data_IF_674130622397
#
_entry.id   IF_674130622397
#
_cell.length_a   1.000
_cell.length_b   1.000
_cell.length_c   1.000
_cell.angle_alpha   90.00
_cell.angle_beta   90.00
_cell.angle_gamma   90.00
#
_symmetry.space_group_name_H-M   'P 1'
#
loop_
_entity.id
_entity.type
_entity.pdbx_description
1 polymer ?
#
# COMPACT_ATOMS: atom_id res chain seq x y z
N UNK A 1 -17.83 -5.50 2.17
CA UNK A 1 -17.66 -4.24 1.27
C UNK A 1 -17.32 -5.41 -0.29
N UNK A 2 -18.10 -4.96 -1.15
CA UNK A 2 -18.12 -5.73 -2.43
C UNK A 2 -17.80 -5.06 -3.54
N UNK A 3 -18.42 -3.69 -4.01
CA UNK A 3 -18.52 -2.51 -4.68
C UNK A 3 -17.52 -2.53 -4.89
N UNK A 4 -16.63 -2.46 -6.26
CA UNK A 4 -15.07 -1.82 -6.70
C UNK A 4 -15.35 -0.15 -5.91
N UNK A 5 -14.03 0.27 -6.00
CA UNK A 5 -14.28 1.59 -5.10
C UNK A 5 -14.63 2.20 -3.90
N UNK A 6 -15.58 1.03 -3.44
CA UNK A 6 -15.78 1.47 -2.15
C UNK A 6 -14.51 1.55 -1.01
N UNK A 7 -14.79 2.01 0.14
CA UNK A 7 -13.64 2.00 0.99
C UNK A 7 -13.30 0.56 1.54
N UNK A 8 -12.56 -0.09 1.03
CA UNK A 8 -11.93 -1.28 1.63
C UNK A 8 -10.91 -1.56 2.85
N UNK A 9 -10.36 -0.35 3.34
CA UNK A 9 -9.54 -0.60 4.47
C UNK A 9 -10.46 -0.45 5.91
N UNK A 10 -12.03 0.12 5.44
CA UNK A 10 -12.40 -0.51 6.70
C UNK A 10 -13.07 -2.17 7.14
N UNK A 11 -12.37 -2.92 6.53
CA UNK A 11 -11.98 -4.07 6.46
C UNK A 11 -10.72 -4.61 6.29
N UNK A 12 -10.26 -5.94 6.87
CA UNK A 12 -8.86 -6.32 6.92
C UNK A 12 -8.51 -6.40 5.37
N UNK A 13 -7.31 -5.93 4.54
CA UNK A 13 -7.48 -5.85 3.29
C UNK A 13 -5.50 -5.94 3.31
N UNK A 14 -5.03 -5.92 2.35
CA UNK A 14 -3.63 -5.89 1.42
C UNK A 14 -3.46 -4.68 0.55
N UNK A 15 -2.91 -3.76 1.02
CA UNK A 15 -2.44 -2.51 0.18
C UNK A 15 -1.05 -2.34 -0.60
N UNK A 16 -1.14 -2.07 -1.76
CA UNK A 16 0.29 -1.89 -2.55
C UNK A 16 0.03 -0.36 -2.81
N UNK A 17 1.34 0.12 -2.46
CA UNK A 17 1.58 1.80 -2.99
C UNK A 17 3.27 1.86 -3.94
N UNK A 18 2.49 2.49 -4.56
CA UNK A 18 3.87 2.63 -5.39
C UNK A 18 4.13 3.86 -6.11
N UNK A 19 5.62 4.64 -6.11
CA UNK A 19 5.99 5.52 -6.31
C UNK A 19 6.86 5.44 -7.34
N UNK A 20 6.86 5.27 -8.76
CA UNK A 20 7.96 4.91 -9.73
C UNK A 20 9.32 5.81 -10.05
N UNK A 21 8.67 6.83 -9.79
CA UNK A 21 9.96 8.27 -9.87
C UNK A 21 10.71 8.43 -8.64
N UNK A 22 9.92 8.07 -7.52
CA UNK A 22 10.79 8.43 -6.44
C UNK A 22 10.72 9.95 -5.57
N UNK A 23 9.59 10.76 -6.45
CA UNK A 23 9.34 12.33 -6.01
C UNK A 23 8.24 12.31 -4.73
N UNK A 24 8.04 11.41 -4.22
CA UNK A 24 6.67 11.45 -3.22
C UNK A 24 5.87 12.28 -3.53
N UNK A 25 5.40 12.07 -4.91
CA UNK A 25 4.05 12.39 -5.32
C UNK A 25 3.50 11.66 -6.64
N UNK A 26 2.49 12.21 -7.24
CA UNK A 26 1.71 11.14 -7.82
C UNK A 26 1.81 10.00 -7.73
N UNK A 27 1.66 9.13 -6.52
CA UNK A 27 1.75 7.90 -6.68
C UNK A 27 0.53 7.33 -6.30
N UNK A 28 0.58 5.77 -6.32
CA UNK A 28 -0.10 5.13 -6.44
C UNK A 28 -0.65 4.28 -5.69
N UNK A 29 -2.17 3.65 -5.10
CA UNK A 29 -2.62 2.93 -3.88
C UNK A 29 -3.65 1.97 -4.40
N UNK A 30 -3.37 0.52 -4.14
CA UNK A 30 -4.44 -0.74 -4.40
C UNK A 30 -4.99 -1.25 -3.21
N UNK A 31 -6.36 -1.45 -2.76
CA UNK A 31 -6.45 -1.69 -1.71
C UNK A 31 -7.13 -2.89 -2.10
N UNK A 32 -6.69 -4.33 -1.55
CA UNK A 32 -8.00 -5.44 -1.93
C UNK A 32 -7.74 -6.38 -1.06
N UNK A 33 -9.48 -6.66 -0.55
CA UNK A 33 -9.53 -7.37 0.62
C UNK A 33 -10.08 -8.67 0.17
N UNK A 34 -10.38 -9.71 1.35
CA UNK A 34 -10.06 -11.44 0.73
C UNK A 34 -11.31 -11.97 -0.35
N UNK A 35 -12.43 -10.80 -0.27
CA UNK A 35 -13.41 -11.16 -1.48
C UNK A 35 -12.90 -10.82 -2.78
N UNK A 36 -11.78 -10.23 -3.07
CA UNK A 36 -11.29 -9.89 -4.17
C UNK A 36 -12.03 -8.44 -4.63
N UNK A 37 -12.19 -7.69 -3.63
CA UNK A 37 -13.06 -5.88 -4.15
C UNK A 37 -11.66 -5.28 -4.32
N UNK A 38 -11.62 -4.28 -5.03
CA UNK A 38 -10.08 -3.94 -5.54
C UNK A 38 -11.12 -2.25 -5.26
N UNK A 39 -10.19 -1.35 -4.42
CA UNK A 39 -9.82 0.15 -4.25
C UNK A 39 -9.08 0.13 -4.85
N UNK A 40 -8.70 1.34 -5.90
CA UNK A 40 -8.03 2.07 -6.52
C UNK A 40 -7.63 3.72 -6.73
N UNK A 41 -6.18 4.02 -6.04
CA UNK A 41 -6.59 5.39 -6.08
C UNK A 41 -5.37 6.28 -6.65
N UNK A 42 -5.28 7.62 -7.16
CA UNK A 42 -4.26 8.53 -8.00
C UNK A 42 -3.99 9.19 -6.55
N UNK A 43 -3.10 9.68 -5.90
CA UNK A 43 -2.87 10.55 -5.04
C UNK A 43 -1.65 11.63 -5.76
N UNK A 44 -2.21 12.87 -5.43
CA UNK A 44 -1.29 13.89 -6.29
C UNK A 44 -0.11 14.08 -5.07
N UNK A 45 -0.29 14.09 -3.82
CA UNK A 45 0.86 14.41 -2.59
C UNK A 45 0.11 13.47 -1.43
N UNK A 46 0.96 13.23 -0.72
CA UNK A 46 0.71 12.88 0.46
C UNK A 46 0.03 13.46 1.46
N UNK A 47 -1.04 13.00 2.34
CA UNK A 47 -1.71 13.30 3.40
C UNK A 47 -1.76 14.19 4.02
N UNK A 48 -0.67 14.38 4.78
CA UNK A 48 -0.25 15.67 5.21
C UNK A 48 0.22 16.98 4.24
N UNK A 49 -0.04 16.86 3.68
CA UNK A 49 -0.05 17.87 2.63
C UNK A 49 -1.37 18.20 2.07
N UNK A 50 -1.90 19.07 1.03
CA UNK A 50 -2.99 19.35 0.90
C UNK A 50 -2.75 18.77 -0.58
N UNK A 51 -3.84 17.78 -0.63
CA UNK A 51 -3.57 16.62 -1.45
C UNK A 51 -5.01 16.64 -2.10
N UNK A 52 -4.96 15.95 -3.83
CA UNK A 52 -6.30 15.67 -4.68
C UNK A 52 -6.13 14.15 -4.23
N UNK A 53 -7.10 13.75 -4.04
CA UNK A 53 -7.14 12.38 -4.58
C UNK A 53 -8.13 11.78 -5.62
N UNK A 54 -7.74 11.09 -6.47
CA UNK A 54 -8.39 10.91 -8.12
C UNK A 54 -8.79 9.38 -7.78
N UNK A 55 -10.29 8.91 -6.90
CA UNK A 55 -10.98 8.00 -6.83
C UNK A 55 -11.71 7.31 -7.97
N UNK A 56 -11.54 8.41 -9.09
CA UNK A 56 -12.30 7.84 -10.40
C UNK A 56 -10.65 7.43 -11.36
N UNK A 57 -9.89 7.37 -11.12
CA UNK A 57 -8.89 6.75 -11.90
C UNK A 57 -8.85 5.74 -11.39
N UNK A 58 -8.41 4.55 -12.71
CA UNK A 58 -8.52 3.35 -12.27
C UNK A 58 -7.52 2.64 -13.12
N UNK A 59 -7.19 1.71 -12.48
CA UNK A 59 -6.33 0.19 -12.67
C UNK A 59 -6.17 -0.50 -13.49
N UNK A 60 -6.43 0.36 -15.42
CA UNK A 60 -7.05 -0.55 -16.55
C UNK A 60 -5.80 -1.67 -16.14
N UNK A 61 -6.90 -2.54 -16.37
CA UNK A 61 -5.99 -3.78 -16.82
C UNK A 61 -5.57 -4.95 -16.03
N UNK A 62 -5.63 -4.34 -14.88
CA UNK A 62 -5.22 -5.43 -13.74
C UNK A 62 -6.02 -6.47 -13.42
N UNK A 63 -5.43 -7.55 -13.10
CA UNK A 63 -5.54 -8.61 -12.09
C UNK A 63 -5.61 -9.16 -11.15
N UNK A 64 -6.37 -9.87 -10.37
CA UNK A 64 -5.96 -10.44 -9.26
C UNK A 64 -6.90 -11.27 -8.78
N UNK A 65 -6.71 -12.42 -8.07
CA UNK A 65 -6.74 -14.01 -7.62
C UNK A 65 -6.75 -13.80 -6.12
N UNK A 66 -7.92 -14.25 -5.46
CA UNK A 66 -7.64 -14.74 -4.11
C UNK A 66 -7.91 -15.79 -3.95
N UNK A 67 -6.83 -16.72 -3.24
CA UNK A 67 -7.11 -17.65 -2.54
C UNK A 67 -7.52 -17.63 -0.93
N UNK A 68 -8.42 -18.15 -0.37
CA UNK A 68 -8.72 -18.48 1.18
C UNK A 68 -8.68 -19.68 1.45
N UNK A 69 -7.56 -20.21 2.63
CA UNK A 69 -7.34 -21.80 3.23
C UNK A 69 -8.29 -21.01 4.47
N UNK A 70 -9.18 -21.74 4.52
CA UNK A 70 -10.05 -21.35 5.48
C UNK A 70 -11.97 -20.96 5.25
N UNK A 71 -12.74 -20.29 5.81
CA UNK A 71 -13.59 -20.04 5.37
C UNK A 71 -14.07 -18.66 5.29
N UNK A 72 -15.04 -17.65 4.76
CA UNK A 72 -15.42 -16.74 4.90
C UNK A 72 -16.66 -16.08 5.56
N UNK A 73 -16.47 -15.32 6.73
CA UNK A 73 -17.40 -14.67 7.79
C UNK A 73 -18.03 -16.01 8.78
N UNK A 74 -17.76 -17.11 8.66
CA UNK A 74 -17.61 -18.03 9.97
C UNK A 74 -16.49 -18.05 10.67
N UNK A 75 -17.87 -17.61 12.10
CA UNK A 75 -16.55 -17.67 13.58
C UNK A 75 -16.87 -19.06 14.29
N UNK A 76 -16.61 -20.31 13.47
CA UNK A 76 -17.04 -21.08 14.23
C UNK A 76 -15.89 -21.87 13.81
N UNK A 77 -15.08 -21.62 13.14
CA UNK A 77 -13.51 -22.20 12.70
C UNK A 77 -12.60 -21.57 12.76
N UNK A 78 -11.39 -22.11 12.47
CA UNK A 78 -10.05 -21.29 12.74
C UNK A 78 -9.49 -21.28 11.22
N UNK A 79 -9.67 -20.37 10.52
CA UNK A 79 -8.72 -19.80 9.06
C UNK A 79 -7.42 -20.13 9.05
N UNK A 80 -6.71 -20.24 8.06
CA UNK A 80 -5.13 -20.27 8.11
C UNK A 80 -4.66 -18.64 7.49
N UNK A 81 -5.50 -18.34 6.92
CA UNK A 81 -5.63 -16.94 6.00
C UNK A 81 -6.03 -16.87 4.35
N UNK A 82 -5.33 -15.94 3.96
CA UNK A 82 -5.69 -15.94 2.74
C UNK A 82 -4.10 -15.20 1.62
N UNK A 83 -4.56 -16.05 0.63
CA UNK A 83 -3.44 -15.44 -0.48
C UNK A 83 -3.96 -14.47 -1.65
N UNK A 84 -3.38 -13.96 -2.12
CA UNK A 84 -3.27 -12.90 -3.40
C UNK A 84 -2.37 -12.71 -4.36
N UNK A 85 -2.91 -12.73 -5.33
CA UNK A 85 -1.65 -12.84 -6.53
C UNK A 85 -2.71 -11.81 -7.70
N UNK A 86 -1.41 -11.54 -7.78
CA UNK A 86 -1.46 -9.59 -8.52
C UNK A 86 -1.20 -9.57 -9.92
N UNK A 87 -1.45 -9.79 -11.19
CA UNK A 87 -0.98 -8.53 -12.43
C UNK A 87 -1.05 -7.18 -12.50
N UNK A 88 -0.33 -6.50 -12.35
CA UNK A 88 -0.73 -4.77 -12.73
C UNK A 88 -0.01 -4.44 -14.07
N UNK A 89 -0.43 -4.54 -15.31
CA UNK A 89 0.07 -3.95 -16.50
C UNK A 89 0.83 -2.67 -16.17
N UNK A 90 1.85 -2.41 -16.76
CA UNK A 90 3.12 -1.16 -16.74
C UNK A 90 2.30 0.36 -16.69
N UNK A 91 1.15 0.10 -17.98
CA UNK A 91 0.41 1.01 -18.62
C UNK A 91 -0.01 1.90 -17.69
N UNK A 92 -0.50 0.91 -16.59
CA UNK A 92 -1.33 1.51 -15.06
C UNK A 92 -0.08 2.82 -14.74
N UNK A 93 1.03 2.77 -14.86
CA UNK A 93 1.52 3.84 -13.87
C UNK A 93 2.14 4.99 -15.04
N UNK A 94 1.90 5.28 -16.15
CA UNK A 94 1.85 6.16 -16.89
C UNK A 94 1.59 7.88 -16.87
N UNK A 95 1.10 8.15 -15.23
CA UNK A 95 0.86 9.66 -15.09
C UNK A 95 2.15 10.20 -14.07
N UNK A 96 2.94 9.23 -13.81
CA UNK A 96 3.93 9.05 -12.91
C UNK A 96 5.51 8.67 -13.30
N UNK A 97 5.20 7.41 -14.13
CA UNK A 97 6.05 6.76 -15.12
C UNK A 97 6.58 6.90 -16.64
N UNK A 98 7.07 8.08 -17.30
CA UNK A 98 6.95 8.36 -18.73
C UNK A 98 7.32 7.72 -19.41
N UNK A 99 8.20 6.78 -18.77
CA UNK A 99 9.08 5.88 -19.94
C UNK A 99 8.54 4.82 -20.62
N UNK A 100 8.74 4.83 -21.75
CA UNK A 100 7.72 3.37 -22.31
C UNK A 100 7.91 2.52 -22.53
N UNK A 101 8.99 2.11 -21.82
CA UNK A 101 10.01 0.15 -21.13
C UNK A 101 9.38 0.17 -20.20
N UNK A 102 9.40 -1.43 -19.93
CA UNK A 102 9.82 -1.97 -18.60
C UNK A 102 11.10 -1.30 -18.34
N UNK A 103 10.33 -1.26 -16.43
CA UNK A 103 11.73 -0.67 -16.32
C UNK A 103 12.47 -1.30 -15.79
N UNK A 104 13.86 -1.36 -15.91
CA UNK A 104 15.27 -2.30 -16.34
C UNK A 104 16.41 -1.74 -15.62
N UNK A 105 16.93 -2.08 -15.14
CA UNK A 105 18.22 -1.90 -14.19
C UNK A 105 18.08 -0.68 -12.99
N UNK A 106 16.58 -0.19 -12.92
CA UNK A 106 15.85 0.98 -12.06
C UNK A 106 15.49 -0.03 -10.78
N UNK A 107 14.99 1.27 -10.19
CA UNK A 107 14.61 0.81 -9.08
C UNK A 107 13.57 2.20 -8.77
N UNK A 108 12.00 1.93 -7.81
CA UNK A 108 10.59 2.48 -7.22
C UNK A 108 10.76 2.12 -6.22
N UNK A 109 10.17 3.24 -5.52
CA UNK A 109 9.34 3.01 -3.99
C UNK A 109 8.38 2.53 -3.87
N UNK A 110 8.43 1.33 -3.14
CA UNK A 110 6.65 0.40 -2.83
C UNK A 110 6.69 0.33 -1.59
N UNK A 111 5.48 0.46 -1.13
CA UNK A 111 5.21 -0.96 -0.22
C UNK A 111 4.28 -1.31 -0.12
N UNK A 112 4.44 -2.17 0.60
CA UNK A 112 3.62 -3.37 1.12
C UNK A 112 2.99 -3.69 2.08
N UNK A 113 1.31 -3.23 2.30
CA UNK A 113 0.95 -3.07 4.05
C UNK A 113 -0.20 -4.33 3.93
N UNK A 114 -0.49 -4.19 5.21
CA UNK A 114 -1.87 -5.08 5.85
C UNK A 114 -3.15 -4.57 6.61
N UNK A 115 -3.46 -4.16 6.46
CA UNK A 115 -4.89 -3.30 7.41
C UNK A 115 -5.02 -4.15 8.25
N UNK A 116 -4.99 -4.20 9.35
CA UNK A 116 -6.08 -5.59 10.28
C UNK A 116 -6.55 -4.24 11.53
N UNK A 117 -7.83 -5.05 11.48
CA UNK A 117 -8.85 -4.50 12.41
C UNK A 117 -8.70 -5.68 13.79
N UNK A 118 -9.03 -5.64 14.34
CA UNK A 118 -9.47 -6.31 15.98
C UNK A 118 -10.89 -6.59 15.85
N UNK A 119 -11.22 -7.77 15.81
CA UNK A 119 -12.86 -8.13 16.05
C UNK A 119 -13.21 -9.24 17.16
N UNK A 120 -14.34 -9.16 17.46
CA UNK A 120 -15.36 -10.03 18.33
C UNK A 120 -16.36 -10.71 17.70
N UNK A 121 -16.73 -11.36 18.40
CA UNK A 121 -17.77 -12.24 17.98
C UNK A 121 -19.20 -11.93 18.79
N UNK A 122 -20.01 -10.78 18.32
CA UNK A 122 -21.84 -10.67 18.68
C UNK A 122 -22.43 -11.10 17.92
N UNK A 123 -23.15 -12.18 18.59
CA UNK A 123 -24.86 -12.81 18.04
C UNK A 123 -24.03 -13.62 16.81
N UNK A 124 -23.22 -14.46 16.54
CA UNK A 124 -22.68 -15.33 15.55
C UNK A 124 -22.14 -14.12 14.51
N UNK A 125 -22.19 -13.13 14.55
CA UNK A 125 -20.82 -12.25 13.42
C UNK A 125 -19.76 -11.45 14.23
N UNK A 126 -18.92 -11.15 13.22
CA UNK A 126 -17.91 -10.36 13.52
C UNK A 126 -18.25 -9.08 13.54
N UNK A 127 -17.89 -8.09 14.78
CA UNK A 127 -17.87 -7.07 14.86
C UNK A 127 -16.31 -6.68 14.72
N UNK A 128 -15.85 -4.84 14.74
CA UNK A 128 -14.88 -4.43 15.05
C UNK A 128 -15.03 -4.20 16.69
N UNK A 129 -13.88 -4.63 17.48
CA UNK A 129 -13.76 -3.99 18.83
C UNK A 129 -13.86 -2.70 18.89
N UNK A 130 -14.62 -2.01 20.09
CA UNK A 130 -14.74 -0.89 20.22
C UNK A 130 -14.07 -0.95 22.11
N UNK A 131 -13.34 0.68 21.96
CA UNK A 131 -12.49 1.06 23.44
C UNK A 131 -13.68 1.27 24.60
N UNK A 132 -13.36 1.65 25.46
CA UNK A 132 -14.70 1.83 27.14
C UNK A 132 -15.55 2.92 26.70
N UNK A 133 -14.71 4.28 25.45
CA UNK A 133 -16.02 4.63 25.50
C UNK A 133 -16.81 4.80 24.03
N UNK A 134 -16.62 3.10 23.99
CA UNK A 134 -17.61 3.17 22.62
C UNK A 134 -17.34 3.53 20.93
N UNK A 135 -16.52 4.21 21.10
CA UNK A 135 -15.30 4.34 19.64
C UNK A 135 -14.76 3.08 19.51
N UNK A 136 -14.16 2.92 17.80
CA UNK A 136 -13.94 1.38 17.47
C UNK A 136 -11.98 1.47 18.22
N UNK A 137 -11.82 0.31 18.27
CA UNK A 137 -10.33 0.11 18.58
C UNK A 137 -9.75 1.27 16.71
N UNK A 138 -8.27 1.45 17.05
CA UNK A 138 -7.40 1.52 15.94
C UNK A 138 -7.21 0.28 15.43
N UNK A 139 -7.38 0.89 14.10
CA UNK A 139 -6.59 -0.07 12.80
C UNK A 139 -4.71 -0.97 13.43
N UNK A 140 -4.23 -1.70 13.08
CA UNK A 140 -2.78 -1.87 13.10
C UNK A 140 -2.45 -2.44 12.16
N UNK A 141 -1.46 -2.16 11.25
CA UNK A 141 -0.65 -1.87 10.09
C UNK A 141 0.52 -2.83 10.35
N UNK A 142 0.68 -3.70 8.95
CA UNK A 142 2.25 -4.00 9.27
C UNK A 142 3.04 -4.10 7.95
N UNK A 143 3.74 -3.70 7.29
CA UNK A 143 4.39 -3.50 6.17
C UNK A 143 5.62 -4.19 5.93
N UNK A 144 6.11 -4.91 5.03
CA UNK A 144 7.24 -5.33 4.12
C UNK A 144 8.55 -4.81 4.86
N UNK A 145 8.71 -3.48 4.70
CA UNK A 145 9.94 -2.72 5.46
C UNK A 145 9.85 -1.74 6.19
N UNK A 146 10.84 -1.93 6.91
CA UNK A 146 10.67 -0.80 8.33
C UNK A 146 10.56 0.76 7.77
N UNK A 147 9.43 1.56 8.04
CA UNK A 147 9.55 2.77 7.77
C UNK A 147 9.39 3.61 8.69
N UNK A 148 9.55 2.97 9.95
CA UNK A 148 9.38 3.67 11.35
C UNK A 148 8.48 4.87 11.90
N UNK A 149 7.37 4.74 10.93
CA UNK A 149 6.49 5.30 11.02
C UNK A 149 4.71 4.50 10.93
N UNK A 150 3.75 5.07 11.55
CA UNK A 150 2.46 4.25 11.53
C UNK A 150 2.03 4.48 9.71
N UNK A 151 2.02 6.36 9.39
CA UNK A 151 1.13 6.51 8.74
C UNK A 151 1.73 5.58 7.32
N UNK A 152 0.84 5.32 6.18
CA UNK A 152 1.24 4.38 4.96
C UNK A 152 1.65 5.43 4.18
N UNK A 153 0.51 6.77 4.09
CA UNK A 153 0.89 7.81 3.02
C UNK A 153 2.51 8.53 3.38
N UNK A 154 3.83 7.80 3.48
CA UNK A 154 5.24 8.35 3.53
C UNK A 154 5.84 8.02 2.52
N UNK A 155 5.71 8.28 1.37
CA UNK A 155 6.25 7.61 0.30
C UNK A 155 8.07 7.73 0.64
N UNK A 156 8.46 8.44 0.97
CA UNK A 156 9.83 9.01 1.44
C UNK A 156 10.20 7.47 2.45
N UNK A 157 9.29 6.52 3.22
CA UNK A 157 9.59 5.88 4.08
C UNK A 157 9.84 4.63 3.52
N UNK A 158 9.17 3.94 2.06
CA UNK A 158 8.94 3.11 1.92
C UNK A 158 10.39 2.65 1.23
N UNK A 159 10.30 0.96 1.04
CA UNK A 159 10.99 0.37 0.70
C UNK A 159 11.49 0.17 -1.04
N UNK A 160 12.14 0.03 -1.23
CA UNK A 160 13.03 -0.38 -2.79
C UNK A 160 12.46 -1.61 -3.27
N UNK A 161 12.08 -1.71 -4.55
CA UNK A 161 12.05 -2.53 -5.51
C UNK A 161 13.08 -2.55 -6.76
N UNK A 162 14.21 -3.23 -6.85
CA UNK A 162 14.90 -3.01 -7.83
C UNK A 162 14.56 -4.21 -9.28
N UNK A 163 14.60 -3.66 -10.34
CA UNK A 163 14.05 -4.13 -11.64
C UNK A 163 15.33 -4.61 -12.45
N UNK A 164 15.85 -5.38 -11.97
CA UNK A 164 17.03 -6.49 -12.45
C UNK A 164 16.45 -6.91 -14.48
N UNK A 165 17.99 -6.28 -15.04
CA UNK A 165 17.67 -7.07 -16.34
C UNK A 165 18.73 -8.68 -16.28
N UNK A 166 19.26 -9.26 -15.42
CA UNK A 166 19.45 -10.37 -15.33
C UNK A 166 18.87 -11.53 -15.43
N UNK A 167 19.33 -12.72 -16.13
CA UNK A 167 17.97 -13.69 -15.78
C UNK A 167 17.97 -14.29 -14.74
N UNK A 168 16.65 -14.84 -15.12
CA UNK A 168 16.13 -14.96 -13.68
C UNK A 168 17.20 -16.14 -12.40
N UNK A 169 17.48 -16.22 -11.80
CA UNK A 169 18.20 -17.32 -10.76
C UNK A 169 19.43 -16.70 -10.32
N UNK A 170 19.81 -15.41 -11.40
CA UNK A 170 20.92 -15.10 -11.34
C UNK A 170 21.56 -14.23 -10.36
N UNK A 171 22.70 -13.73 -9.65
CA UNK A 171 22.79 -13.02 -8.58
C UNK A 171 22.86 -11.53 -8.97
N UNK A 172 22.21 -10.93 -8.56
CA UNK A 172 22.14 -9.05 -8.45
C UNK A 172 22.39 -8.53 -7.33
N UNK A 173 23.07 -7.43 -6.99
CA UNK A 173 23.17 -6.48 -5.98
C UNK A 173 21.97 -4.85 -6.64
N UNK A 174 21.64 -4.39 -5.23
CA UNK A 174 21.05 -3.28 -5.45
C UNK A 174 21.72 -2.02 -4.72
N UNK A 175 22.21 -0.94 -4.63
CA UNK A 175 22.84 -0.09 -3.67
C UNK A 175 21.88 1.11 -3.76
N UNK A 176 22.10 1.55 -2.39
CA UNK A 176 20.88 3.00 -2.96
C UNK A 176 21.65 3.99 -2.96
N UNK A 177 21.15 4.81 -3.75
CA UNK A 177 21.57 5.17 -4.43
C UNK A 177 22.36 7.10 -3.90
N UNK A 178 23.47 7.67 -3.91
CA UNK A 178 23.62 8.61 -2.76
C UNK A 178 22.81 9.92 -3.02
N UNK A 179 21.63 10.29 -3.89
CA UNK A 179 20.71 11.40 -4.15
C UNK A 179 19.36 10.85 -3.38
N UNK A 180 19.54 9.30 -3.05
CA UNK A 180 18.34 9.28 -2.00
C UNK A 180 18.61 9.38 -0.75
N UNK A 181 19.99 9.22 -0.34
CA UNK A 181 20.61 9.27 0.87
C UNK A 181 20.51 10.94 0.70
N UNK A 182 21.19 11.61 0.52
CA UNK A 182 20.70 12.97 0.04
C UNK A 182 19.20 13.37 0.70
N UNK A 183 18.39 13.14 -0.54
CA UNK A 183 17.03 13.50 -0.42
C UNK A 183 16.35 12.65 1.44
N UNK A 184 16.44 11.66 1.78
CA UNK A 184 16.14 11.42 3.62
C UNK A 184 16.67 12.68 4.06
N UNK A 185 17.91 13.35 3.92
CA UNK A 185 18.23 14.31 4.90
C UNK A 185 17.11 15.24 5.12
N UNK A 186 17.10 15.90 3.43
CA UNK A 186 15.82 16.84 2.68
C UNK A 186 14.97 16.52 3.55
N UNK A 187 14.34 15.91 3.38
CA UNK A 187 12.99 15.46 4.07
C UNK A 187 12.93 14.92 5.82
N UNK A 188 14.05 14.66 6.05
CA UNK A 188 14.51 15.43 7.87
C UNK A 188 14.61 16.47 8.21
N UNK A 189 14.89 17.42 7.57
CA UNK A 189 14.63 18.61 7.57
C UNK A 189 13.73 19.66 7.90
N UNK A 190 13.08 19.08 6.23
CA UNK A 190 11.58 19.21 6.25
C UNK A 190 10.47 19.26 7.38
N UNK A 191 10.46 18.26 7.87
CA UNK A 191 9.49 17.50 8.80
C UNK A 191 9.82 18.37 10.35
N UNK A 192 11.17 18.06 10.46
CA UNK A 192 11.88 19.10 11.50
C UNK A 192 11.34 20.73 11.57
N UNK A 193 11.26 21.66 10.25
CA UNK A 193 10.68 22.48 10.15
C UNK A 193 9.06 22.50 10.47
N UNK A 194 8.36 21.29 9.55
CA UNK A 194 6.93 21.58 9.98
C UNK A 194 6.55 21.36 11.33
N UNK A 195 7.57 20.71 12.03
CA UNK A 195 7.20 20.41 13.69
C UNK A 195 7.28 22.12 13.87
N UNK A 196 8.03 22.94 13.58
CA UNK A 196 8.75 23.83 14.45
C UNK A 196 7.63 24.91 14.06
N UNK A 197 6.78 25.11 12.98
CA UNK A 197 5.50 26.05 12.35
C UNK A 197 4.32 25.34 12.45
N UNK A 198 4.09 24.47 13.39
CA UNK A 198 2.33 23.94 14.03
C UNK A 198 2.27 23.95 15.55
#
# INVERSE_FOLDING_TARGET
IKDHDAIVFYNNDFEIFVDPNGDTHNYYELEINAINTVWDLFLTKPYRETNVILNDWTATGLKSAIKIDGTLNNPNDADKGWTLEIAIPWTVYKKSYFEKNVPNDSFWRVNFSRVNWDYQITNGKYERKKNTKGGYLPEYNWVWSPQGVINMHEPEKWGYVYFSSKEVGAKDTFEIPNDEKIKWKLYELYRAQKKQYK
#
